data_IF_075293004819
#
_entry.id   IF_075293004819
#
_cell.length_a   1.000
_cell.length_b   1.000
_cell.length_c   1.000
_cell.angle_alpha   90.00
_cell.angle_beta   90.00
_cell.angle_gamma   90.00
#
_symmetry.space_group_name_H-M   'P 1'
#
loop_
_entity.id
_entity.type
_entity.pdbx_description
1 polymer ?
#
# COMPACT_ATOMS: atom_id res chain seq x y z
N UNK A 1 1.15 11.79 2.31
CA UNK A 1 0.86 10.45 1.57
C UNK A 1 1.21 10.49 0.33
N UNK A 2 1.88 9.94 -0.67
CA UNK A 2 1.86 10.05 -2.12
C UNK A 2 1.18 9.09 -2.61
N UNK A 3 0.41 9.51 -4.08
CA UNK A 3 -0.56 8.60 -5.04
C UNK A 3 -0.60 7.17 -4.49
N UNK A 4 0.82 6.86 -5.10
CA UNK A 4 0.71 5.37 -4.41
C UNK A 4 0.72 4.52 -3.37
N UNK A 5 1.11 5.46 -2.13
CA UNK A 5 0.98 4.72 -1.28
C UNK A 5 -0.68 4.89 -0.62
N UNK A 6 -1.28 6.24 -0.90
CA UNK A 6 -2.26 5.86 -0.80
C UNK A 6 -3.02 5.05 -1.76
N UNK A 7 -3.09 4.34 -2.67
CA UNK A 7 -3.68 3.32 -3.23
C UNK A 7 -3.61 1.82 -2.85
N UNK A 8 -2.29 1.65 -2.38
CA UNK A 8 -1.73 0.35 -1.73
C UNK A 8 -2.40 0.06 -0.34
N UNK A 9 -2.41 1.39 0.66
CA UNK A 9 -3.15 0.90 1.77
C UNK A 9 -4.50 0.42 1.53
N UNK A 10 -5.21 1.13 0.31
CA UNK A 10 -6.62 0.83 0.17
C UNK A 10 -6.28 -0.64 -0.05
N UNK A 11 -6.04 -0.84 -1.24
CA UNK A 11 -5.56 -2.65 -2.01
C UNK A 11 -5.22 -3.43 -0.73
N UNK A 12 -4.50 -3.03 0.15
CA UNK A 12 -4.67 -3.99 1.50
C UNK A 12 -4.80 -3.85 2.21
N UNK A 13 -6.19 -3.22 2.27
CA UNK A 13 -6.99 -2.78 3.50
C UNK A 13 -6.52 -2.55 4.90
N UNK A 14 -5.76 -1.53 4.96
CA UNK A 14 -4.80 -1.37 6.11
C UNK A 14 -5.94 0.00 6.39
N UNK A 15 -6.79 1.12 6.05
CA UNK A 15 -7.94 1.66 5.90
C UNK A 15 -8.42 2.03 4.99
N UNK A 16 -9.57 2.77 5.19
CA UNK A 16 -10.91 3.08 3.88
C UNK A 16 -10.85 4.65 4.42
N UNK A 17 -9.83 5.13 4.80
CA UNK A 17 -9.22 6.76 4.65
C UNK A 17 -8.88 7.14 3.46
N UNK A 18 -9.47 8.36 2.79
CA UNK A 18 -8.68 8.84 1.54
C UNK A 18 -7.88 10.04 2.15
N UNK A 19 -8.71 10.63 3.16
CA UNK A 19 -7.38 11.71 3.48
C UNK A 19 -5.98 11.71 3.87
N UNK A 20 -5.63 12.34 3.06
CA UNK A 20 -3.69 11.31 3.33
C UNK A 20 -3.25 11.59 4.87
N UNK A 21 -3.94 12.79 5.57
CA UNK A 21 -3.36 13.23 6.88
C UNK A 21 -4.10 11.87 7.97
N UNK A 22 -5.78 11.40 7.99
CA UNK A 22 -5.85 10.36 8.80
C UNK A 22 -5.02 8.95 8.27
N UNK A 23 -4.51 9.07 7.04
CA UNK A 23 -4.05 8.05 6.36
C UNK A 23 -3.11 7.38 7.27
N UNK A 24 -1.93 8.58 6.89
CA UNK A 24 -0.61 8.28 7.87
C UNK A 24 -1.23 8.80 9.51
N UNK A 25 -2.24 8.41 10.11
CA UNK A 25 -2.19 9.00 11.68
C UNK A 25 -2.66 7.30 11.66
N UNK A 26 -3.80 6.03 10.92
CA UNK A 26 -3.88 4.96 11.18
C UNK A 26 -2.63 4.18 10.81
N UNK A 27 -2.05 4.45 9.31
CA UNK A 27 -1.08 3.58 9.20
C UNK A 27 0.37 3.79 10.23
N UNK A 28 0.61 4.83 11.31
CA UNK A 28 1.66 4.90 12.12
C UNK A 28 0.66 4.70 13.24
N UNK A 29 -0.41 3.57 13.27
CA UNK A 29 -0.77 3.22 14.59
C UNK A 29 -0.08 2.05 14.43
N UNK A 30 -0.57 1.27 13.27
CA UNK A 30 -0.35 -0.13 12.52
C UNK A 30 1.60 -0.57 12.53
N UNK A 31 2.37 0.36 12.82
CA UNK A 31 3.68 0.27 12.15
C UNK A 31 4.51 0.64 13.41
N UNK A 32 5.80 0.09 13.74
CA UNK A 32 6.83 0.56 15.03
C UNK A 32 7.14 2.03 14.20
N UNK A 33 7.52 3.12 14.79
CA UNK A 33 8.15 4.47 14.34
C UNK A 33 9.47 4.35 13.62
N UNK A 34 10.17 3.37 14.38
CA UNK A 34 11.56 3.26 13.38
C UNK A 34 11.48 2.40 11.83
N UNK A 35 10.76 1.26 11.95
CA UNK A 35 10.13 1.31 10.23
C UNK A 35 9.20 2.22 9.34
N UNK A 36 8.94 3.44 9.85
CA UNK A 36 8.09 4.54 9.21
C UNK A 36 8.65 4.43 7.66
N UNK A 37 9.89 5.26 7.32
CA UNK A 37 10.78 5.48 6.41
C UNK A 37 10.77 4.45 5.30
N UNK A 38 11.19 3.27 5.79
CA UNK A 38 11.65 2.03 4.96
C UNK A 38 10.27 1.41 4.56
N UNK A 39 8.98 1.37 5.35
CA UNK A 39 7.75 1.31 4.99
C UNK A 39 7.45 1.40 3.78
N UNK A 40 7.64 3.41 3.67
CA UNK A 40 7.28 4.29 3.17
C UNK A 40 7.52 4.48 1.88
N UNK A 41 9.02 3.69 1.58
CA UNK A 41 10.06 3.42 0.55
C UNK A 41 9.08 1.68 -0.24
N UNK A 42 9.18 1.10 0.86
CA UNK A 42 8.78 -0.16 0.00
C UNK A 42 7.48 -0.24 0.04
N UNK A 43 6.44 0.58 0.18
CA UNK A 43 5.19 0.99 -0.69
C UNK A 43 5.29 1.19 -1.70
N UNK A 44 5.82 2.35 -1.75
CA UNK A 44 5.74 3.25 -2.69
C UNK A 44 6.49 2.67 -3.93
N UNK A 45 7.53 2.06 -3.64
CA UNK A 45 8.24 0.93 -4.42
C UNK A 45 7.41 -0.24 -5.23
N UNK A 46 6.84 -0.81 -4.20
CA UNK A 46 5.93 -2.08 -4.70
C UNK A 46 4.49 -1.17 -5.94
N UNK A 47 4.62 -0.39 -5.66
CA UNK A 47 3.23 0.48 -6.34
C UNK A 47 3.42 1.57 -7.40
N UNK A 48 4.98 1.66 -7.53
CA UNK A 48 5.65 1.62 -9.18
C UNK A 48 5.81 0.54 -9.56
N UNK A 49 6.77 -0.56 -9.64
CA UNK A 49 6.97 -1.64 -9.69
C UNK A 49 5.81 -2.65 -9.99
N UNK A 50 5.02 -2.75 -9.55
CA UNK A 50 4.04 -4.44 -9.13
C UNK A 50 2.94 -3.90 -9.26
N UNK A 51 2.22 -3.32 -8.19
CA UNK A 51 1.03 -2.73 -7.64
C UNK A 51 0.48 -1.60 -8.68
N UNK A 52 0.19 -1.49 -9.94
CA UNK A 52 -0.10 -0.32 -10.87
C UNK A 52 -1.45 -0.39 -11.01
N UNK A 53 -1.62 1.59 -11.27
CA UNK A 53 -2.84 1.88 -10.89
C UNK A 53 -3.82 1.20 -12.01
N UNK A 54 -3.54 0.91 -13.48
CA UNK A 54 -4.38 -0.02 -14.04
C UNK A 54 -4.70 -1.42 -14.02
N UNK A 55 -3.49 -2.11 -14.03
CA UNK A 55 -3.01 -3.35 -14.64
C UNK A 55 -2.20 -3.65 -13.59
N UNK A 56 -2.45 -4.20 -12.22
CA UNK A 56 -1.65 -4.57 -11.44
C UNK A 56 -0.76 -5.79 -11.53
N UNK A 57 0.61 -6.20 -11.62
CA UNK A 57 1.08 -7.31 -11.86
C UNK A 57 1.02 -8.84 -10.73
N UNK A 58 -0.32 -8.63 -10.21
CA UNK A 58 -0.69 -9.68 -9.10
C UNK A 58 -0.11 -11.62 -9.55
N UNK A 59 0.32 -11.58 -10.48
CA UNK A 59 0.78 -12.89 -10.67
C UNK A 59 2.31 -12.78 -10.51
N UNK A 60 2.97 -12.03 -10.31
CA UNK A 60 4.32 -11.32 -10.35
C UNK A 60 4.53 -10.76 -9.23
N UNK A 61 3.79 -10.91 -8.33
CA UNK A 61 3.86 -9.81 -6.88
C UNK A 61 3.87 -10.69 -5.97
N UNK A 62 5.12 -10.38 -4.75
CA UNK A 62 5.34 -11.62 -4.24
C UNK A 62 5.00 -11.70 -2.51
N UNK A 63 3.70 -10.64 -2.91
CA UNK A 63 2.71 -10.68 -1.44
C UNK A 63 1.07 -10.84 -1.64
N UNK A 64 0.98 -11.54 -3.15
CA UNK A 64 -0.87 -11.82 -3.69
C UNK A 64 -0.87 -12.62 -2.78
N UNK A 65 -0.20 -13.68 -1.86
CA UNK A 65 -1.17 -14.98 -1.70
C UNK A 65 -2.06 -14.27 -0.12
N UNK A 66 -0.87 -12.26 0.10
CA UNK A 66 -1.98 -12.07 1.93
C UNK A 66 -2.67 -11.03 0.95
N UNK A 67 -2.32 -10.61 -0.09
CA UNK A 67 -3.17 -9.36 -0.86
C UNK A 67 -5.22 -9.76 -1.13
N UNK A 68 -5.36 -8.65 -0.31
CA UNK A 68 -6.64 -8.76 0.14
C UNK A 68 -7.77 -8.32 -1.04
N UNK A 69 -6.87 -7.54 -2.22
CA UNK A 69 -7.32 -7.05 -3.41
C UNK A 69 -6.94 -7.99 -4.46
N UNK A 70 -6.29 -9.26 -4.64
CA UNK A 70 -5.73 -10.14 -5.38
C UNK A 70 -6.55 -10.16 -6.86
N UNK A 71 -6.81 -9.68 -8.00
CA UNK A 71 -6.76 -10.17 -9.22
C UNK A 71 -8.00 -9.03 -9.45
N UNK A 72 -8.40 -7.73 -8.78
CA UNK A 72 -9.35 -6.52 -8.77
C UNK A 72 -8.85 -5.86 -9.41
N UNK A 73 -7.72 -6.02 -10.26
CA UNK A 73 -7.12 -5.19 -12.18
C UNK A 73 -6.68 -6.14 -13.33
#
# INVERSE_FOLDING_TARGET
>A
VDTHFGRLVRRWKWTDEEDPVKVEAVVAGIFPKSEWTMLSHRVVFHGRRICHARKPACGACPIAPLCPSYGEG
#
